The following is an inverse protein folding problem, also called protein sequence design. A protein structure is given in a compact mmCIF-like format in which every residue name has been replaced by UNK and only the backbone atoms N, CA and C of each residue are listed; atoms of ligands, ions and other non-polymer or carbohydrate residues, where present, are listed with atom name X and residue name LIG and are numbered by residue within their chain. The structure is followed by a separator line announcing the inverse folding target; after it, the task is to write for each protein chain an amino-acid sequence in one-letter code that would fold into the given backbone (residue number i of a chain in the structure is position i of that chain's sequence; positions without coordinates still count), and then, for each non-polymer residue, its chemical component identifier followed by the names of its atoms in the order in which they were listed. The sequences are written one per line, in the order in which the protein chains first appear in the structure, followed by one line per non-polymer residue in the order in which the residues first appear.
data_IF_332646729447
#
_entry.id   IF_332646729447
#
_cell.length_a   1.000
_cell.length_b   1.000
_cell.length_c   1.000
_cell.angle_alpha   90.00
_cell.angle_beta   90.00
_cell.angle_gamma   90.00
#
_symmetry.space_group_name_H-M   'P 1'
#
loop_
_entity.id
_entity.type
_entity.pdbx_description
1 polymer ?
#
# COMPACT_ATOMS: atom_id res chain seq x y z
N UNK A 1 0.66 15.92 -28.81
CA UNK A 1 0.29 14.93 -27.84
C UNK A 1 0.96 13.51 -28.41
N UNK A 2 1.66 13.19 -27.87
CA UNK A 2 2.26 11.41 -28.53
C UNK A 2 1.51 10.42 -27.31
N UNK A 3 0.92 9.39 -27.83
CA UNK A 3 0.56 8.49 -27.26
C UNK A 3 0.29 7.03 -27.77
N UNK A 4 1.37 7.03 -29.16
CA UNK A 4 1.53 5.79 -29.57
C UNK A 4 2.35 4.54 -28.31
N UNK A 5 1.95 3.38 -28.76
CA UNK A 5 2.21 2.54 -28.29
C UNK A 5 2.44 0.94 -28.57
N UNK A 6 2.31 0.20 -27.92
CA UNK A 6 2.28 -1.36 -28.11
C UNK A 6 2.66 -1.74 -26.93
N UNK A 7 2.12 -3.32 -26.95
CA UNK A 7 2.57 -3.86 -25.30
C UNK A 7 2.37 -5.56 -25.82
N UNK A 8 3.59 -6.00 -25.43
CA UNK A 8 4.16 -7.73 -25.33
C UNK A 8 4.73 -7.75 -24.39
N UNK A 9 4.08 -8.22 -23.10
CA UNK A 9 4.67 -8.62 -21.96
C UNK A 9 5.83 -9.73 -22.14
N UNK A 10 6.59 -9.76 -21.65
CA UNK A 10 7.27 -10.87 -21.46
C UNK A 10 8.24 -10.80 -20.04
N UNK A 11 8.75 -11.59 -19.66
CA UNK A 11 9.52 -11.51 -18.27
C UNK A 11 10.87 -11.07 -19.09
N UNK A 12 12.43 -10.95 -17.97
CA UNK A 12 13.14 -10.73 -18.34
C UNK A 12 14.21 -11.25 -19.30
N UNK A 13 13.83 -13.00 -18.92
CA UNK A 13 14.44 -13.90 -18.99
C UNK A 13 14.01 -14.72 -20.68
N UNK A 14 12.64 -14.30 -20.72
CA UNK A 14 12.18 -14.62 -22.01
C UNK A 14 12.04 -13.71 -22.91
N UNK A 15 12.65 -12.28 -23.02
CA UNK A 15 12.83 -11.10 -23.71
C UNK A 15 13.75 -11.43 -24.94
N UNK A 16 13.53 -11.13 -25.93
CA UNK A 16 14.25 -11.17 -27.27
C UNK A 16 14.67 -9.66 -27.34
N UNK A 17 15.16 -9.57 -28.46
CA UNK A 17 15.63 -8.00 -29.02
C UNK A 17 15.00 -7.46 -29.87
N UNK A 18 13.97 -8.62 -30.71
CA UNK A 18 13.28 -8.33 -31.50
C UNK A 18 11.61 -7.25 -30.76
N UNK A 19 11.49 -8.41 -29.75
CA UNK A 19 10.35 -8.03 -28.81
C UNK A 19 10.50 -7.27 -27.79
N UNK A 20 11.71 -6.23 -27.50
CA UNK A 20 12.14 -5.49 -27.08
C UNK A 20 11.88 -4.24 -27.87
N UNK A 21 12.47 -4.32 -28.91
CA UNK A 21 12.62 -3.07 -30.14
C UNK A 21 11.23 -2.65 -30.66
N UNK A 22 10.69 -3.80 -31.01
CA UNK A 22 8.85 -3.35 -31.13
C UNK A 22 8.07 -2.82 -30.17
N UNK A 23 8.26 -3.39 -28.36
CA UNK A 23 7.90 -2.58 -27.95
C UNK A 23 8.67 -0.79 -27.42
N UNK A 24 9.76 -0.81 -27.73
CA UNK A 24 10.37 0.65 -27.56
C UNK A 24 10.08 1.34 -28.97
N UNK A 25 10.19 1.36 -29.74
CA UNK A 25 9.91 1.83 -31.00
C UNK A 25 8.97 3.24 -30.89
N UNK A 26 7.18 2.71 -30.94
CA UNK A 26 6.27 3.48 -31.02
C UNK A 26 6.50 4.84 -30.20
N UNK A 27 6.79 4.48 -28.95
CA UNK A 27 7.40 5.28 -27.90
C UNK A 27 8.80 6.69 -27.93
N UNK A 28 9.89 5.56 -28.32
CA UNK A 28 11.12 5.83 -27.99
C UNK A 28 11.13 6.99 -29.40
N UNK A 29 10.68 6.13 -30.04
CA UNK A 29 11.64 6.90 -32.11
C UNK A 29 10.54 7.50 -32.33
N UNK A 30 8.98 7.55 -31.92
CA UNK A 30 8.02 8.08 -32.06
C UNK A 30 8.09 9.63 -31.07
N UNK A 31 9.07 9.51 -29.92
CA UNK A 31 8.74 10.46 -29.54
C UNK A 31 10.15 11.67 -30.09
N UNK A 32 11.24 11.04 -30.09
CA UNK A 32 12.37 11.68 -30.54
C UNK A 32 11.89 12.20 -32.23
N UNK A 33 11.12 12.16 -32.59
CA UNK A 33 11.26 12.59 -34.05
C UNK A 33 9.93 13.40 -33.80
N UNK A 34 9.56 13.25 -33.10
CA UNK A 34 8.24 14.81 -33.02
C UNK A 34 9.31 15.36 -32.33
N UNK A 35 10.55 15.07 -31.43
CA UNK A 35 10.86 15.98 -30.42
C UNK A 35 11.85 17.30 -31.65
N UNK A 36 12.53 16.15 -32.56
CA UNK A 36 13.33 17.55 -33.69
C UNK A 36 12.44 18.05 -34.49
N UNK A 37 11.46 17.05 -34.80
CA UNK A 37 10.39 17.63 -35.76
C UNK A 37 9.98 19.55 -35.63
N UNK A 38 9.53 19.50 -34.56
CA UNK A 38 9.29 20.19 -33.90
C UNK A 38 10.24 21.49 -32.24
N UNK A 39 11.32 21.45 -32.72
CA UNK A 39 12.09 22.06 -31.49
C UNK A 39 12.24 23.45 -32.44
N UNK A 40 11.88 23.59 -33.24
CA UNK A 40 12.22 25.30 -34.05
C UNK A 40 10.55 25.65 -34.01
N UNK A 41 9.56 25.16 -33.57
CA UNK A 41 7.84 25.13 -33.39
C UNK A 41 7.88 25.83 -32.34
N UNK A 42 6.85 27.06 -32.15
CA UNK A 42 5.99 27.79 -30.88
C UNK A 42 5.38 26.65 -30.49
N UNK A 43 5.30 25.70 -29.93
CA UNK A 43 3.90 24.93 -29.33
C UNK A 43 3.64 25.40 -28.33
N UNK A 44 2.41 25.74 -28.09
CA UNK A 44 1.99 25.36 -26.64
C UNK A 44 1.87 24.79 -25.89
N UNK A 45 1.78 22.86 -26.35
CA UNK A 45 2.31 21.89 -25.56
C UNK A 45 2.52 21.12 -26.08
N UNK A 46 4.11 20.04 -25.56
CA UNK A 46 4.23 19.07 -25.86
C UNK A 46 4.19 17.88 -24.94
N UNK A 47 3.18 16.97 -25.07
CA UNK A 47 2.47 16.46 -23.62
C UNK A 47 2.54 14.61 -24.32
N UNK A 48 3.61 13.90 -23.44
CA UNK A 48 3.94 12.72 -23.65
C UNK A 48 2.98 11.67 -22.57
N UNK A 49 2.37 10.62 -23.10
CA UNK A 49 1.31 9.53 -22.33
C UNK A 49 2.57 8.49 -22.03
N UNK A 50 2.79 8.77 -20.13
CA UNK A 50 3.80 7.71 -19.96
C UNK A 50 2.86 6.68 -19.29
N UNK A 51 3.71 5.80 -18.37
CA UNK A 51 2.80 5.23 -17.55
C UNK A 51 3.54 4.79 -16.24
N UNK A 52 2.81 5.04 -14.99
CA UNK A 52 3.20 4.47 -13.76
C UNK A 52 3.83 3.37 -13.88
N UNK A 53 3.97 2.46 -15.21
CA UNK A 53 4.50 1.29 -15.03
C UNK A 53 5.93 1.66 -15.18
N UNK A 54 6.65 2.42 -15.52
CA UNK A 54 8.10 3.23 -15.58
C UNK A 54 8.34 3.17 -13.86
N UNK A 55 7.13 3.68 -12.68
CA UNK A 55 7.93 3.86 -11.61
C UNK A 55 7.61 2.21 -10.69
N UNK A 56 6.66 1.85 -11.20
CA UNK A 56 6.05 1.08 -10.00
C UNK A 56 6.86 -0.70 -10.86
N UNK A 57 7.13 -0.84 -11.64
CA UNK A 57 8.09 -1.69 -12.03
C UNK A 57 6.72 -3.04 -12.13
N UNK A 58 6.45 -2.93 -12.97
CA UNK A 58 5.15 -4.58 -12.55
C UNK A 58 6.02 -5.49 -13.66
N UNK A 59 5.46 -7.10 -13.09
CA UNK A 59 7.03 -7.87 -13.07
C UNK A 59 6.32 -8.08 -14.83
N UNK A 60 7.13 -8.64 -15.80
CA UNK A 60 6.99 -8.48 -17.00
C UNK A 60 6.66 -7.62 -18.18
N UNK A 61 7.09 -6.48 -17.74
CA UNK A 61 6.00 -5.18 -18.63
C UNK A 61 8.27 -4.33 -18.68
N UNK A 62 9.42 -5.28 -18.76
CA UNK A 62 10.54 -4.65 -18.66
C UNK A 62 10.43 -3.35 -20.00
N UNK A 63 10.42 -3.70 -21.02
CA UNK A 63 10.30 -3.17 -22.10
C UNK A 63 9.42 -1.79 -22.26
N UNK A 64 8.36 -2.32 -21.72
CA UNK A 64 7.11 -0.90 -21.87
C UNK A 64 7.53 0.15 -20.54
N UNK A 65 8.50 -0.38 -19.25
CA UNK A 65 8.65 0.10 -17.94
C UNK A 65 9.89 1.29 -18.89
N UNK A 66 11.19 0.65 -19.76
CA UNK A 66 11.90 1.24 -20.34
C UNK A 66 11.53 2.20 -20.90
N UNK A 67 10.83 2.23 -22.18
CA UNK A 67 10.00 2.87 -22.77
C UNK A 67 9.23 4.05 -22.64
N UNK A 68 8.98 4.14 -21.75
CA UNK A 68 8.21 5.29 -20.32
C UNK A 68 8.35 6.28 -19.77
N UNK A 69 10.31 5.50 -19.30
CA UNK A 69 11.29 6.12 -18.91
C UNK A 69 11.90 6.84 -19.45
N UNK A 70 12.07 6.25 -20.83
CA UNK A 70 12.40 7.42 -21.88
C UNK A 70 11.69 8.70 -22.06
N UNK A 71 10.39 8.56 -22.37
CA UNK A 71 9.83 9.64 -22.13
C UNK A 71 9.85 10.88 -20.90
N UNK A 72 9.98 10.41 -19.97
CA UNK A 72 10.37 11.13 -18.93
C UNK A 72 11.32 11.45 -19.17
N UNK A 73 12.50 11.24 -18.96
CA UNK A 73 13.88 11.82 -19.15
C UNK A 73 13.68 12.73 -20.41
N UNK A 74 12.95 12.61 -22.07
CA UNK A 74 12.87 13.22 -22.51
C UNK A 74 12.19 14.73 -22.15
N UNK A 75 10.76 14.55 -21.38
CA UNK A 75 10.63 15.78 -21.24
C UNK A 75 11.35 16.56 -20.31
N UNK A 76 11.85 16.06 -19.26
CA UNK A 76 13.30 16.88 -19.02
C UNK A 76 14.18 17.51 -19.33
N UNK A 77 14.47 16.63 -20.31
CA UNK A 77 15.66 17.14 -21.63
C UNK A 77 15.10 18.45 -22.02
N UNK A 78 13.57 18.03 -22.54
CA UNK A 78 13.00 19.18 -23.54
C UNK A 78 12.79 20.94 -23.23
N UNK A 79 12.78 20.48 -21.02
CA UNK A 79 12.44 21.25 -20.43
C UNK A 79 13.65 22.54 -20.04
N UNK A 80 15.16 21.60 -20.04
CA UNK A 80 16.25 22.00 -20.02
C UNK A 80 16.87 22.79 -21.07
N UNK A 81 16.35 22.65 -22.37
CA UNK A 81 16.27 23.52 -23.42
C UNK A 81 15.34 24.62 -23.46
N UNK A 82 14.50 24.61 -22.44
CA UNK A 82 13.42 25.76 -22.86
C UNK A 82 12.30 25.94 -23.34
N UNK A 83 12.17 24.42 -23.90
CA UNK A 83 10.67 23.98 -24.92
C UNK A 83 9.73 23.11 -23.66
N UNK A 84 8.73 23.38 -24.56
CA UNK A 84 7.38 22.91 -23.81
C UNK A 84 7.35 21.27 -23.53
N UNK A 85 6.90 20.59 -23.00
CA UNK A 85 7.08 19.12 -22.12
C UNK A 85 6.45 19.06 -21.14
N UNK A 86 5.53 17.90 -21.16
CA UNK A 86 5.07 17.29 -20.19
C UNK A 86 4.54 15.60 -20.09
N UNK A 87 5.29 14.80 -19.21
CA UNK A 87 5.46 13.53 -19.55
C UNK A 87 3.71 13.44 -18.36
N UNK A 88 3.03 12.51 -18.33
CA UNK A 88 2.58 11.73 -17.53
C UNK A 88 2.24 10.47 -17.96
N UNK A 89 2.50 10.04 -16.22
CA UNK A 89 3.03 8.68 -16.00
C UNK A 89 1.20 7.92 -15.67
N UNK A 90 1.11 7.95 -16.56
CA UNK A 90 -0.85 7.47 -16.13
C UNK A 90 -0.73 5.90 -15.30
N UNK A 91 -1.75 5.99 -14.71
CA UNK A 91 -2.61 4.59 -14.21
C UNK A 91 -3.30 3.91 -15.05
N UNK A 92 -3.91 2.91 -14.55
CA UNK A 92 -4.80 2.35 -15.89
C UNK A 92 -6.00 3.11 -15.69
N UNK A 93 -6.50 3.13 -17.42
CA UNK A 93 -8.02 3.61 -17.71
C UNK A 93 -8.66 2.52 -17.49
N UNK A 94 -10.05 2.60 -16.83
CA UNK A 94 -11.45 1.49 -16.83
C UNK A 94 -11.42 1.04 -18.22
N UNK A 95 -11.49 2.23 -19.24
CA UNK A 95 -12.11 2.07 -20.43
C UNK A 95 -11.62 2.05 -21.91
N UNK A 96 -10.29 2.09 -21.57
CA UNK A 96 -9.16 2.54 -23.08
C UNK A 96 -8.10 1.39 -22.64
N UNK A 97 -7.65 1.37 -24.00
CA UNK A 97 -6.55 0.08 -24.61
C UNK A 97 -6.62 -0.97 -24.39
N UNK A 98 -5.21 -1.87 -24.22
CA UNK A 98 -5.33 -3.41 -25.01
C UNK A 98 -5.95 -3.90 -23.39
N UNK A 99 -6.59 -3.02 -22.13
CA UNK A 99 -6.45 -3.47 -20.60
C UNK A 99 -7.81 -3.85 -20.74
N UNK A 100 -8.69 -3.15 -21.28
CA UNK A 100 -10.16 -3.30 -21.65
C UNK A 100 -10.35 -5.07 -21.82
N UNK A 101 -9.18 -5.40 -22.98
CA UNK A 101 -10.08 -6.92 -23.36
C UNK A 101 -9.40 -8.41 -22.70
N UNK A 102 -9.05 -7.80 -21.18
CA UNK A 102 -7.99 -8.88 -20.63
C UNK A 102 -8.62 -9.10 -19.47
N UNK A 103 -9.72 -8.54 -18.86
CA UNK A 103 -9.90 -8.72 -17.02
C UNK A 103 -9.08 -8.32 -16.17
N UNK A 104 -7.42 -7.13 -17.25
CA UNK A 104 -6.87 -6.97 -16.21
C UNK A 104 -7.64 -6.02 -14.79
N UNK A 105 -8.27 -5.25 -15.45
CA UNK A 105 -9.01 -4.65 -14.35
C UNK A 105 -9.05 -4.88 -12.76
N UNK A 106 -9.75 -6.30 -12.85
CA UNK A 106 -10.07 -6.72 -11.18
C UNK A 106 -8.26 -7.39 -10.46
N UNK A 107 -7.83 -7.63 -11.28
CA UNK A 107 -6.74 -8.45 -10.89
C UNK A 107 -5.76 -6.83 -10.76
N UNK A 108 -5.80 -6.26 -11.17
CA UNK A 108 -4.96 -4.81 -10.36
C UNK A 108 -5.53 -4.12 -9.62
N UNK A 109 -6.83 -3.88 -9.31
CA UNK A 109 -7.82 -3.48 -8.00
C UNK A 109 -7.61 -4.42 -7.40
N UNK A 110 -7.25 -5.41 -6.79
CA UNK A 110 -6.71 -6.75 -6.14
C UNK A 110 -5.28 -6.57 -4.90
N UNK A 111 -4.82 -5.39 -6.22
CA UNK A 111 -3.01 -5.20 -5.39
C UNK A 111 -3.39 -3.95 -5.31
N UNK A 112 -3.96 -3.24 -5.30
CA UNK A 112 -3.96 -1.90 -5.14
C UNK A 112 -4.36 -0.92 -5.70
N UNK A 113 -4.09 -0.90 -7.18
CA UNK A 113 -4.05 -0.11 -8.00
C UNK A 113 -5.59 0.14 -8.62
N UNK A 114 -6.21 0.76 -8.36
CA UNK A 114 -7.52 1.49 -9.44
C UNK A 114 -7.86 2.22 -10.37
N UNK A 115 -8.47 1.57 -11.24
CA UNK A 115 -8.94 2.10 -12.67
C UNK A 115 -9.61 4.22 -12.57
N UNK A 116 -8.77 4.52 -13.66
CA UNK A 116 -9.24 6.13 -14.14
C UNK A 116 -10.09 6.21 -14.96
N UNK A 117 -11.15 6.51 -15.22
CA UNK A 117 -11.85 6.96 -16.26
C UNK A 117 -11.47 7.62 -17.23
N UNK A 118 -12.22 7.78 -18.84
CA UNK A 118 -11.57 9.12 -19.49
C UNK A 118 -12.04 10.21 -19.51
N UNK A 119 -13.27 10.62 -18.82
CA UNK A 119 -13.55 12.33 -18.17
C UNK A 119 -12.76 11.79 -16.78
N UNK A 120 -12.16 11.49 -16.16
CA UNK A 120 -11.50 11.62 -14.86
C UNK A 120 -10.00 12.17 -16.03
N UNK A 121 -9.50 11.23 -16.90
CA UNK A 121 -8.15 11.49 -17.17
C UNK A 121 -8.25 12.79 -18.20
N UNK A 122 -9.45 13.36 -18.89
CA UNK A 122 -9.53 14.64 -19.66
C UNK A 122 -9.20 15.54 -18.48
N UNK A 123 -10.44 15.67 -17.45
CA UNK A 123 -9.98 17.01 -16.23
C UNK A 123 -8.54 17.03 -15.64
N UNK A 124 -7.92 15.77 -15.56
CA UNK A 124 -6.90 16.37 -15.00
C UNK A 124 -6.02 16.73 -16.12
N UNK A 125 -6.21 15.75 -17.40
CA UNK A 125 -4.82 16.57 -18.48
C UNK A 125 -5.68 18.39 -18.46
N UNK A 126 -6.61 18.62 -18.53
CA UNK A 126 -6.45 20.17 -18.33
C UNK A 126 -6.16 20.57 -17.37
N UNK A 127 -5.99 20.43 -15.94
CA UNK A 127 -5.37 20.89 -14.91
C UNK A 127 -4.17 20.74 -15.17
N UNK A 128 -3.77 20.12 -15.74
CA UNK A 128 -2.09 19.46 -15.77
C UNK A 128 -1.20 20.60 -17.02
N UNK A 129 -2.29 20.86 -18.56
CA UNK A 129 -1.34 22.01 -18.91
C UNK A 129 -1.39 23.24 -18.24
N UNK A 130 -2.45 23.43 -17.30
CA UNK A 130 -2.14 24.92 -16.56
C UNK A 130 -0.97 25.03 -15.99
N UNK A 131 0.15 24.23 -15.71
CA UNK A 131 0.93 25.25 -15.06
C UNK A 131 2.00 23.27 -14.07
N UNK A 132 1.55 22.85 -15.35
CA UNK A 132 2.62 21.34 -14.11
C UNK A 132 3.95 21.15 -14.77
N UNK A 133 4.68 20.00 -13.60
CA UNK A 133 6.33 20.05 -13.41
C UNK A 133 6.18 19.22 -14.79
N UNK A 134 7.82 19.17 -15.80
CA UNK A 134 8.12 18.37 -16.60
C UNK A 134 7.40 16.83 -16.38
N UNK A 135 7.14 16.21 -15.40
CA UNK A 135 6.86 14.84 -15.28
C UNK A 135 5.71 14.70 -14.17
N UNK A 136 4.90 13.94 -14.45
CA UNK A 136 3.79 14.05 -13.21
C UNK A 136 3.15 12.43 -13.09
N UNK A 137 3.06 11.82 -12.05
CA UNK A 137 2.38 10.64 -11.90
C UNK A 137 0.50 10.72 -11.62
N UNK A 138 -0.05 10.15 -12.37
CA UNK A 138 -1.79 10.43 -12.13
C UNK A 138 -1.98 8.42 -12.30
N UNK A 139 -2.32 8.03 -11.03
CA UNK A 139 -2.77 6.88 -10.45
C UNK A 139 -3.40 6.56 -9.31
N UNK A 140 -4.71 5.86 -9.24
CA UNK A 140 -5.61 5.67 -8.13
C UNK A 140 -4.57 4.58 -7.40
N UNK A 141 -4.07 4.73 -6.27
CA UNK A 141 -3.41 3.94 -5.62
C UNK A 141 -3.52 3.51 -3.81
N UNK A 142 -4.61 2.55 -3.50
CA UNK A 142 -4.29 2.28 -2.14
C UNK A 142 -2.91 1.35 -1.77
N UNK A 143 -2.24 2.35 -1.23
CA UNK A 143 -0.58 2.01 -0.95
C UNK A 143 -0.35 0.98 0.37
N UNK A 144 -1.13 0.71 1.19
CA UNK A 144 -1.32 -0.03 2.15
C UNK A 144 -1.36 -1.89 1.14
N UNK A 145 -2.75 -1.86 0.22
CA UNK A 145 -2.85 -2.77 -0.15
C UNK A 145 -1.60 -3.15 -1.09
N UNK A 146 -1.48 -2.16 -1.86
CA UNK A 146 -0.38 -2.55 -2.56
C UNK A 146 0.64 -2.93 -2.23
N UNK A 147 1.81 -2.40 -1.35
CA UNK A 147 2.54 -2.82 -0.19
C UNK A 147 2.67 -4.10 0.56
N UNK A 148 1.25 -4.79 0.72
CA UNK A 148 1.01 -6.36 1.10
C UNK A 148 1.35 -7.40 0.29
N UNK A 149 0.93 -6.73 -1.64
CA UNK A 149 1.08 -7.51 -2.46
C UNK A 149 2.08 -7.50 -2.90
N UNK A 150 3.49 -6.69 -2.46
CA UNK A 150 4.44 -6.13 -3.24
C UNK A 150 5.39 -5.87 -2.22
N UNK A 151 6.13 -6.62 -1.02
CA UNK A 151 6.53 -6.40 0.30
C UNK A 151 8.32 -5.84 -0.25
N UNK A 152 8.50 -5.96 -1.24
CA UNK A 152 9.99 -5.78 -1.08
C UNK A 152 9.94 -4.17 -1.52
N UNK A 153 8.95 -3.73 -1.97
CA UNK A 153 8.69 -2.15 -1.98
C UNK A 153 8.87 -1.26 -0.70
N UNK A 154 8.15 -2.23 0.05
CA UNK A 154 7.75 -1.39 1.36
C UNK A 154 9.02 -0.81 2.01
N UNK A 155 10.69 -0.81 1.81
CA UNK A 155 11.53 -0.46 2.19
C UNK A 155 11.84 0.49 1.39
N UNK A 156 11.22 0.69 -0.30
CA UNK A 156 12.19 1.83 -0.99
C UNK A 156 11.76 3.11 -0.45
N UNK A 157 13.38 3.77 -0.43
CA UNK A 157 12.91 5.12 0.12
C UNK A 157 12.06 5.73 -0.87
N UNK A 158 12.02 5.92 -2.21
CA UNK A 158 10.89 6.34 -3.25
C UNK A 158 9.39 6.60 -2.65
N UNK A 159 9.07 5.64 -2.25
CA UNK A 159 7.38 5.77 -1.70
C UNK A 159 7.73 6.32 0.08
N UNK A 160 8.80 6.72 0.50
CA UNK A 160 8.63 6.93 2.00
C UNK A 160 8.09 8.26 1.56
N UNK A 161 7.56 8.89 0.89
CA UNK A 161 7.35 10.45 1.56
C UNK A 161 5.12 10.02 1.21
N UNK A 162 4.88 8.98 0.41
CA UNK A 162 3.20 8.58 -0.07
C UNK A 162 3.16 8.08 1.80
N UNK A 163 4.01 7.18 2.38
CA UNK A 163 4.33 6.51 3.71
C UNK A 163 3.83 7.81 5.01
N UNK A 164 4.44 8.80 4.50
CA UNK A 164 4.42 9.77 5.92
C UNK A 164 2.78 10.12 5.56
N UNK A 165 2.43 10.39 4.52
CA UNK A 165 1.13 10.97 3.90
C UNK A 165 -0.09 10.33 4.29
N UNK A 166 -0.01 9.20 4.34
CA UNK A 166 -1.07 7.91 4.44
C UNK A 166 -1.00 8.26 5.60
N UNK A 167 0.41 8.01 6.41
CA UNK A 167 0.03 8.10 8.50
C UNK A 167 -0.74 9.02 8.80
N UNK A 168 -0.06 10.26 8.17
CA UNK A 168 -1.20 11.45 8.78
C UNK A 168 -2.37 11.92 8.17
N UNK A 169 -2.89 10.98 7.06
CA UNK A 169 -4.56 11.28 6.16
C UNK A 169 -4.94 10.03 6.93
N UNK A 170 -4.64 9.50 7.68
CA UNK A 170 -5.42 8.27 9.08
C UNK A 170 -5.85 9.31 10.21
N UNK A 171 -7.20 9.12 9.66
CA UNK A 171 -8.50 10.18 10.91
C UNK A 171 -7.59 9.65 12.17
N UNK A 172 -7.47 10.66 12.95
CA UNK A 172 -7.42 10.48 14.23
C UNK A 172 -8.20 9.71 15.09
N UNK A 173 -9.59 9.89 14.58
CA UNK A 173 -10.91 8.80 14.51
C UNK A 173 -10.35 7.15 14.06
N UNK A 174 -9.70 7.18 13.62
CA UNK A 174 -9.24 5.65 12.92
C UNK A 174 -7.47 5.02 13.66
N UNK A 175 -7.01 6.63 14.66
CA UNK A 175 -6.50 5.76 16.01
C UNK A 175 -7.88 4.32 15.92
N UNK A 176 -7.89 3.37 16.57
CA UNK A 176 -8.48 2.22 17.31
C UNK A 176 -7.82 2.88 18.69
N UNK A 177 -8.53 3.60 19.06
CA UNK A 177 -8.91 2.60 20.50
C UNK A 177 -10.50 2.63 20.69
N UNK A 178 -11.51 3.22 20.14
CA UNK A 178 -13.07 3.10 20.71
C UNK A 178 -13.41 1.96 20.57
N UNK A 179 -13.95 0.97 19.41
CA UNK A 179 -13.82 -0.43 20.15
C UNK A 179 -13.31 -1.82 21.09
N UNK A 180 -11.42 -0.80 20.80
CA UNK A 180 -10.38 -1.51 21.59
C UNK A 180 -10.53 -1.40 22.62
N UNK A 181 -10.86 -0.01 23.57
CA UNK A 181 -11.22 0.37 24.71
C UNK A 181 -12.72 0.04 25.21
N UNK A 182 -13.54 0.01 24.38
CA UNK A 182 -14.76 -1.02 24.87
C UNK A 182 -14.37 -2.26 24.94
N UNK A 183 -13.55 -3.27 24.39
CA UNK A 183 -13.29 -4.51 24.60
C UNK A 183 -12.70 -4.52 25.79
N UNK A 184 -11.50 -3.73 25.76
CA UNK A 184 -11.06 -3.94 27.35
C UNK A 184 -11.68 -3.21 28.25
N UNK A 185 -12.87 -2.32 28.93
CA UNK A 185 -13.52 -2.04 29.56
C UNK A 185 -14.83 -2.90 29.42
N UNK A 186 -15.27 -3.90 28.47
CA UNK A 186 -16.38 -4.79 28.65
C UNK A 186 -16.00 -5.69 29.83
N UNK A 187 -17.16 -6.26 30.17
CA UNK A 187 -17.14 -7.90 30.85
C UNK A 187 -16.40 -9.29 29.74
N UNK A 188 -15.77 -10.24 30.58
CA UNK A 188 -15.22 -11.31 29.24
C UNK A 188 -16.31 -11.68 28.64
N UNK A 189 -17.43 -11.62 29.00
CA UNK A 189 -18.49 -12.42 28.98
C UNK A 189 -19.24 -11.60 27.35
N UNK A 190 -19.52 -9.91 27.61
CA UNK A 190 -19.61 -9.20 26.67
C UNK A 190 -18.87 -8.95 25.60
N UNK A 191 -17.52 -9.43 25.75
CA UNK A 191 -16.33 -9.03 24.91
C UNK A 191 -16.78 -9.52 23.09
N UNK A 192 -17.47 -10.75 23.44
CA UNK A 192 -18.00 -12.00 21.93
C UNK A 192 -19.06 -11.11 21.59
N UNK A 193 -19.93 -10.52 21.94
CA UNK A 193 -20.71 -10.31 21.64
C UNK A 193 -20.53 -8.75 20.79
N UNK A 194 -19.85 -7.72 22.25
CA UNK A 194 -19.49 -6.36 21.01
C UNK A 194 -18.73 -6.92 19.60
N UNK A 195 -17.70 -7.71 19.70
CA UNK A 195 -16.93 -7.68 18.44
C UNK A 195 -17.92 -8.10 17.28
N UNK A 196 -18.83 -9.52 17.36
CA UNK A 196 -19.34 -9.60 16.46
C UNK A 196 -20.65 -8.87 16.11
N UNK A 197 -21.10 -8.24 16.61
CA UNK A 197 -21.62 -6.78 16.27
C UNK A 197 -21.37 -5.89 15.78
N UNK A 198 -20.13 -5.15 15.78
CA UNK A 198 -19.29 -4.43 14.97
C UNK A 198 -18.31 -5.61 13.27
N UNK A 199 -18.56 -6.85 13.95
CA UNK A 199 -18.19 -7.62 12.39
C UNK A 199 -19.60 -7.42 11.57
N UNK A 200 -20.59 -7.58 12.18
CA UNK A 200 -21.96 -8.01 11.39
C UNK A 200 -21.96 -6.11 10.87
N UNK A 201 -21.90 -5.26 11.55
CA UNK A 201 -21.86 -3.57 10.86
C UNK A 201 -20.80 -3.62 9.98
N UNK A 202 -19.54 -3.76 10.11
CA UNK A 202 -18.95 -3.59 8.61
C UNK A 202 -18.95 -4.71 7.39
N UNK A 203 -19.65 -5.50 7.70
CA UNK A 203 -20.13 -6.71 6.51
C UNK A 203 -21.53 -6.39 5.96
N UNK A 204 -21.60 -6.05 7.03
CA UNK A 204 -23.46 -5.22 6.14
C UNK A 204 -22.92 -4.08 5.50
N UNK A 205 -22.13 -3.10 5.46
CA UNK A 205 -21.73 -2.05 4.54
C UNK A 205 -21.03 -2.41 3.27
N UNK A 206 -20.02 -3.65 3.80
CA UNK A 206 -19.83 -4.37 2.67
C UNK A 206 -20.59 -4.84 1.70
N UNK A 207 -21.65 -5.74 2.33
CA UNK A 207 -22.55 -6.64 1.34
C UNK A 207 -24.28 -5.90 1.13
N UNK A 208 -24.32 -4.86 1.61
CA UNK A 208 -25.03 -3.45 1.80
C UNK A 208 -26.26 -4.28 2.15
N UNK A 209 -26.62 -5.08 2.94
CA UNK A 209 -27.30 -5.41 4.38
C UNK A 209 -27.43 -4.30 5.43
N UNK A 210 -28.60 -4.72 6.22
CA UNK A 210 -28.44 -4.42 7.72
C UNK A 210 -27.65 -4.95 8.58
N UNK A 211 -27.18 -4.88 9.35
CA UNK A 211 -26.64 -5.71 10.60
C UNK A 211 -27.42 -6.59 10.93
N UNK A 212 -28.96 -6.03 11.31
CA UNK A 212 -29.65 -7.22 12.01
C UNK A 212 -30.47 -8.25 11.14
N UNK A 213 -29.70 -8.31 9.91
CA UNK A 213 -30.53 -9.24 8.48
C UNK A 213 -28.90 -10.23 8.29
N UNK A 214 -27.72 -10.17 9.55
CA UNK A 214 -26.85 -10.98 9.41
C UNK A 214 -26.73 -12.09 10.37
N UNK A 215 -26.96 -13.48 10.00
CA UNK A 215 -26.66 -14.48 10.76
C UNK A 215 -25.32 -14.73 10.62
N UNK A 216 -24.71 -14.82 12.21
CA UNK A 216 -23.49 -14.86 12.62
C UNK A 216 -22.92 -16.03 12.07
N UNK A 217 -23.56 -17.53 12.39
CA UNK A 217 -23.55 -18.70 12.16
C UNK A 217 -23.22 -18.59 10.50
N UNK A 218 -23.95 -17.79 9.41
CA UNK A 218 -23.81 -17.87 8.35
C UNK A 218 -22.29 -17.96 8.04
N UNK A 219 -21.84 -18.82 6.92
CA UNK A 219 -20.85 -18.72 6.21
C UNK A 219 -20.28 -17.59 5.55
N UNK A 220 -19.24 -16.63 4.82
CA UNK A 220 -19.05 -15.18 4.08
C UNK A 220 -19.16 -15.69 2.98
N UNK A 221 -19.60 -16.95 2.65
CA UNK A 221 -19.73 -17.30 0.79
C UNK A 221 -21.20 -17.28 0.93
N UNK A 222 -22.09 -17.80 1.75
CA UNK A 222 -23.31 -17.88 1.95
C UNK A 222 -23.95 -16.64 1.88
N UNK A 223 -23.40 -16.14 2.18
CA UNK A 223 -23.37 -14.01 2.16
C UNK A 223 -23.46 -13.74 0.44
N UNK A 224 -23.30 -13.91 0.39
CA UNK A 224 -22.52 -13.70 -0.98
C UNK A 224 -20.99 -12.79 -1.16
N UNK A 225 -20.15 -13.00 0.20
CA UNK A 225 -19.04 -12.26 -0.21
C UNK A 225 -17.79 -13.09 -0.65
N UNK A 226 -17.65 -12.34 -2.16
CA UNK A 226 -16.68 -12.86 -2.88
C UNK A 226 -15.40 -12.39 -2.48
N UNK A 227 -14.45 -12.38 -3.35
CA UNK A 227 -13.34 -12.15 -3.14
C UNK A 227 -13.01 -10.66 -2.96
N UNK A 228 -13.29 -9.77 -4.15
CA UNK A 228 -13.03 -8.55 -3.27
C UNK A 228 -13.96 -8.05 -2.73
N UNK A 229 -15.39 -8.54 -1.88
CA UNK A 229 -15.58 -7.94 -0.63
C UNK A 229 -15.23 -8.45 0.41
N UNK A 230 -14.26 -9.80 0.04
CA UNK A 230 -13.44 -10.33 1.67
C UNK A 230 -12.70 -9.17 1.92
N UNK A 231 -11.74 -8.63 0.66
CA UNK A 231 -10.62 -7.65 0.88
C UNK A 231 -10.98 -6.88 1.62
N UNK A 232 -12.56 -5.60 1.02
CA UNK A 232 -12.84 -4.75 1.69
C UNK A 232 -13.33 -4.68 3.06
N UNK A 233 -13.84 -5.74 3.56
CA UNK A 233 -14.13 -6.47 5.19
C UNK A 233 -12.83 -6.37 5.70
N UNK A 234 -11.94 -6.72 5.47
CA UNK A 234 -10.69 -6.79 5.86
C UNK A 234 -10.12 -5.71 5.98
N UNK A 235 -9.77 -4.46 5.17
CA UNK A 235 -9.80 -3.12 5.01
C UNK A 235 -10.22 -2.26 6.19
N UNK A 236 -11.45 -2.59 6.23
CA UNK A 236 -12.39 -1.75 7.61
C UNK A 236 -12.13 -2.54 8.68
N UNK A 237 -12.21 -3.76 8.65
CA UNK A 237 -11.68 -4.41 10.12
C UNK A 237 -10.26 -4.14 10.70
N UNK A 238 -9.19 -3.51 9.49
CA UNK A 238 -8.08 -3.53 10.23
C UNK A 238 -7.88 -1.94 10.69
N UNK A 239 -8.71 -1.11 9.79
CA UNK A 239 -9.04 0.35 10.41
C UNK A 239 -9.66 0.15 11.32
N UNK A 240 -10.65 -0.19 12.08
CA UNK A 240 -11.56 -0.15 13.01
C UNK A 240 -11.03 -0.96 14.52
N UNK A 241 -10.02 -2.06 14.33
CA UNK A 241 -9.60 -2.49 15.49
C UNK A 241 -8.04 -2.18 15.53
N UNK A 242 -7.28 -1.44 14.63
CA UNK A 242 -5.95 -1.51 14.69
C UNK A 242 -4.92 -2.48 14.67
N UNK A 243 -5.60 -3.30 14.13
CA UNK A 243 -4.80 -4.97 14.15
C UNK A 243 -4.39 -5.09 12.48
N UNK A 244 -3.48 -5.87 12.37
CA UNK A 244 -3.23 -6.68 10.76
C UNK A 244 -3.79 -7.97 10.45
N UNK A 245 -4.77 -7.86 9.49
CA UNK A 245 -4.96 -9.17 9.34
C UNK A 245 -4.14 -9.56 8.12
N UNK A 246 -4.66 -11.24 8.01
CA UNK A 246 -4.00 -11.74 6.71
C UNK A 246 -5.46 -12.04 6.00
N UNK A 247 -5.24 -11.86 4.47
CA UNK A 247 -6.66 -12.47 3.80
C UNK A 247 -7.23 -13.73 3.90
N UNK A 248 -6.21 -14.52 4.16
CA UNK A 248 -6.38 -16.24 4.57
C UNK A 248 -6.95 -16.17 5.45
N UNK A 249 -7.57 -15.21 6.49
CA UNK A 249 -8.15 -15.53 7.96
C UNK A 249 -9.78 -15.41 7.83
N UNK A 250 -10.09 -14.59 6.26
CA UNK A 250 -11.56 -14.96 5.83
C UNK A 250 -12.18 -16.55 5.34
N UNK A 251 -11.16 -16.85 5.48
CA UNK A 251 -11.13 -18.74 4.77
C UNK A 251 -10.86 -19.13 6.01
N UNK A 252 -9.81 -19.30 6.81
CA UNK A 252 -9.73 -19.91 7.88
C UNK A 252 -10.99 -19.70 8.80
N UNK A 253 -11.54 -18.62 8.75
CA UNK A 253 -12.75 -18.52 9.84
C UNK A 253 -13.48 -17.93 9.17
N UNK A 254 -14.69 -18.53 8.90
CA UNK A 254 -15.82 -18.23 7.37
C UNK A 254 -16.50 -17.67 7.91
N UNK A 255 -17.05 -17.60 9.17
CA UNK A 255 -18.26 -16.99 9.89
C UNK A 255 -17.74 -16.01 10.66
N UNK A 256 -18.52 -14.89 11.54
CA UNK A 256 -18.81 -13.70 11.96
C UNK A 256 -18.58 -14.19 13.45
N UNK A 257 -18.53 -15.69 13.79
CA UNK A 257 -19.07 -16.38 15.40
C UNK A 257 -17.22 -16.51 15.14
N UNK A 258 -16.61 -16.80 14.21
CA UNK A 258 -15.33 -17.88 14.40
C UNK A 258 -14.29 -16.66 13.82
N UNK A 259 -14.69 -15.87 13.16
CA UNK A 259 -13.82 -14.55 13.08
C UNK A 259 -13.62 -13.68 14.59
N UNK A 260 -14.15 -13.48 15.43
CA UNK A 260 -14.78 -12.55 16.28
C UNK A 260 -14.07 -13.44 17.53
N UNK A 261 -14.01 -14.90 17.80
CA UNK A 261 -13.38 -16.01 18.59
C UNK A 261 -11.63 -15.52 18.63
N UNK A 262 -11.44 -15.48 16.88
CA UNK A 262 -9.80 -15.88 17.06
C UNK A 262 -9.29 -14.04 16.96
N UNK A 263 -10.40 -13.33 16.80
CA UNK A 263 -9.48 -11.65 16.80
C UNK A 263 -9.33 -11.46 18.22
N UNK A 264 -10.60 -12.09 19.26
CA UNK A 264 -10.40 -11.63 20.47
C UNK A 264 -9.02 -12.58 21.29
N UNK A 265 -8.69 -13.86 20.89
CA UNK A 265 -7.54 -14.50 21.09
C UNK A 265 -6.09 -14.02 20.66
N UNK A 266 -6.28 -13.06 20.00
CA UNK A 266 -4.87 -12.65 19.19
C UNK A 266 -4.89 -10.87 19.74
N UNK A 267 -6.15 -10.72 20.12
CA UNK A 267 -5.49 -9.58 21.29
C UNK A 267 -5.49 -9.75 22.31
N UNK A 268 -5.51 -10.71 23.00
CA UNK A 268 -4.97 -10.59 24.81
C UNK A 268 -5.10 -10.07 25.68
N UNK A 269 -6.46 -9.29 25.66
CA UNK A 269 -6.99 -8.38 26.54
C UNK A 269 -6.71 -8.44 27.70
N UNK A 270 -6.50 -7.16 28.60
CA UNK A 270 -6.04 -7.87 30.11
C UNK A 270 -6.88 -7.97 30.67
N UNK A 271 -7.11 -8.83 32.20
CA UNK A 271 -8.34 -9.53 32.73
C UNK A 271 -8.90 -7.54 32.98
N UNK A 272 -9.94 -7.50 33.59
CA UNK A 272 -11.09 -6.52 34.33
C UNK A 272 -9.78 -6.12 35.98
N UNK A 273 -9.13 -5.10 35.32
CA UNK A 273 -8.94 -4.56 37.13
C UNK A 273 -9.77 -4.00 37.72
N UNK A 274 -9.89 -4.89 38.87
CA UNK A 274 -10.70 -4.50 40.28
C UNK A 274 -10.57 -3.18 40.42
N UNK A 275 -12.22 -2.73 40.59
CA UNK A 275 -12.15 -1.47 41.17
C UNK A 275 -11.06 -1.00 42.39
N UNK A 276 -10.51 0.49 42.45
CA UNK A 276 -9.75 0.36 42.88
C UNK A 276 -9.90 0.50 44.21
N UNK A 277 -9.33 -0.26 45.54
CA UNK A 277 -10.14 -0.13 46.94
C UNK A 277 -10.06 1.71 47.39
N UNK A 278 -11.54 1.89 48.12
CA UNK A 278 -11.18 3.45 48.54
C UNK A 278 -10.06 3.75 49.03
N UNK A 279 -9.70 5.16 49.27
CA UNK A 279 -8.70 5.49 49.71
C UNK A 279 -8.06 5.11 51.07
N UNK A 280 -7.42 5.27 51.60
CA UNK A 280 -7.15 4.99 53.29
C UNK A 280 -7.26 6.11 53.82
N UNK A 281 -8.23 6.55 54.66
CA UNK A 281 -8.45 7.55 55.13
C UNK A 281 -6.72 8.28 56.13
N UNK A 282 -7.34 9.19 56.37
CA UNK A 282 -6.01 10.01 56.56
C UNK A 282 -5.26 10.42 58.00
N UNK A 283 -5.15 9.14 58.29
CA UNK A 283 -4.29 9.08 59.62
C UNK A 283 -3.01 8.10 59.37
N UNK A 284 -1.30 8.47 59.57
CA UNK A 284 -0.12 7.78 59.94
C UNK A 284 0.11 8.28 58.43
N UNK A 285 0.72 9.91 58.23
CA UNK A 285 2.39 10.11 58.10
C UNK A 285 3.32 9.29 58.93
N UNK A 286 3.75 8.54 58.70
CA UNK A 286 5.53 8.62 59.07
C UNK A 286 6.74 7.10 58.11
N UNK A 287 7.26 7.61 57.33
CA UNK A 287 8.55 7.17 57.30
C UNK A 287 8.68 5.76 56.06
N UNK A 288 8.92 5.83 55.14
CA UNK A 288 10.86 5.63 54.68
C UNK A 288 10.74 6.06 53.29
N UNK A 289 11.93 6.58 53.52
CA UNK A 289 12.73 6.92 52.05
C UNK A 289 13.68 5.65 51.38
N UNK A 290 13.51 5.56 50.25
CA UNK A 290 14.14 4.47 49.78
C UNK A 290 14.49 4.42 48.46
N UNK A 291 15.10 5.44 47.49
CA UNK A 291 15.41 5.55 46.02
C UNK A 291 15.69 4.27 45.34
N UNK A 292 15.44 3.59 44.04
CA UNK A 292 16.23 2.75 43.38
C UNK A 292 16.24 3.14 42.18
N UNK A 293 17.37 3.59 41.47
CA UNK A 293 18.07 4.45 40.47
C UNK A 293 17.61 4.05 38.88
N UNK A 294 17.43 5.12 38.47
CA UNK A 294 17.19 5.21 37.18
C UNK A 294 18.77 5.21 36.43
N UNK A 295 18.47 4.22 35.18
CA UNK A 295 19.73 3.87 34.83
C UNK A 295 20.09 4.54 33.63
N UNK A 296 20.70 5.35 33.58
CA UNK A 296 21.09 6.40 32.72
C UNK A 296 22.54 5.93 31.81
N UNK A 297 22.22 5.05 30.77
CA UNK A 297 23.40 5.01 29.95
C UNK A 297 23.66 5.45 29.48
N UNK A 298 25.32 5.97 29.50
CA UNK A 298 25.78 7.05 28.46
C UNK A 298 26.35 6.81 27.00
N UNK A 299 26.44 7.80 26.24
CA UNK A 299 26.36 7.48 24.53
C UNK A 299 27.50 6.56 24.53
N UNK A 300 28.62 6.37 25.33
CA UNK A 300 29.57 5.65 25.30
C UNK A 300 29.34 4.23 25.39
N UNK A 301 28.57 3.65 26.35
CA UNK A 301 28.07 2.40 26.60
C UNK A 301 27.24 1.92 25.25
N UNK A 302 26.41 2.99 24.62
CA UNK A 302 25.66 2.40 23.80
C UNK A 302 26.46 2.15 22.30
N UNK A 303 27.74 2.55 22.15
CA UNK A 303 28.40 2.40 20.87
C UNK A 303 29.41 0.66 21.22
N UNK A 304 29.88 0.42 22.80
CA UNK A 304 30.38 -0.38 23.01
C UNK A 304 29.57 -1.98 22.61
N UNK A 305 28.07 -1.87 23.14
CA UNK A 305 27.32 -2.79 22.50
C UNK A 305 27.14 -2.86 21.37
N UNK A 306 27.25 -1.50 20.76
CA UNK A 306 27.57 -2.03 19.27
C UNK A 306 28.22 -2.64 18.36
N UNK A 307 29.67 -2.66 18.63
CA UNK A 307 30.57 -3.06 18.42
C UNK A 307 30.51 -4.72 18.71
N UNK A 308 30.18 -5.18 20.15
CA UNK A 308 29.82 -6.55 20.11
C UNK A 308 28.69 -7.06 19.16
N UNK A 309 27.89 -6.18 18.96
CA UNK A 309 26.89 -6.89 18.12
C UNK A 309 27.02 -7.43 16.43
N UNK A 310 27.88 -6.10 16.19
CA UNK A 310 28.83 -5.48 15.13
C UNK A 310 29.88 -7.10 14.76
N UNK A 311 31.01 -7.73 15.48
CA UNK A 311 31.97 -8.79 15.82
C UNK A 311 31.02 -9.97 15.82
N UNK A 312 29.48 -10.17 16.23
CA UNK A 312 29.07 -11.81 16.55
C UNK A 312 28.23 -11.60 15.01
N UNK A 313 28.21 -10.57 14.16
CA UNK A 313 27.95 -10.63 12.74
C UNK A 313 28.93 -11.08 11.74
N UNK A 314 30.22 -10.20 12.64
CA UNK A 314 31.05 -10.85 10.96
C UNK A 314 31.22 -12.41 11.24
N UNK A 315 31.81 -13.11 12.54
CA UNK A 315 32.32 -14.36 12.94
C UNK A 315 31.22 -15.28 12.08
N UNK A 316 30.18 -14.77 12.09
CA UNK A 316 28.78 -15.75 11.68
C UNK A 316 29.17 -15.69 9.66
N UNK A 317 29.94 -14.68 9.37
CA UNK A 317 29.92 -14.74 7.60
C UNK A 317 31.33 -16.30 7.30
N UNK A 318 32.14 -16.43 8.13
CA UNK A 318 33.24 -17.18 7.76
C UNK A 318 32.95 -18.54 8.10
N UNK A 319 31.85 -19.29 8.36
CA UNK A 319 31.00 -20.67 8.70
C UNK A 319 30.09 -20.75 7.53
N UNK A 320 30.71 -20.89 6.21
CA UNK A 320 30.05 -21.26 4.86
C UNK A 320 30.76 -22.12 4.39
N UNK A 321 31.49 -23.29 4.67
CA UNK A 321 31.83 -24.11 4.10
C UNK A 321 31.53 -24.61 2.48
N UNK A 322 32.05 -24.38 1.55
CA UNK A 322 32.66 -24.97 0.38
C UNK A 322 31.31 -25.06 -0.74
N UNK A 323 31.91 -24.33 -1.46
CA UNK A 323 31.58 -24.23 -3.24
C UNK A 323 32.69 -25.22 -4.09
N UNK A 324 32.10 -26.50 -4.09
CA UNK A 324 32.64 -27.43 -5.36
C UNK A 324 31.71 -28.01 -6.39
N UNK A 325 31.37 -27.54 -7.86
CA UNK A 325 31.14 -28.16 -8.62
C UNK A 325 32.24 -29.05 -9.21
N UNK A 326 31.93 -29.96 -10.09
CA UNK A 326 31.35 -30.28 -11.61
C UNK A 326 29.98 -30.14 -12.15
#
# INVERSE_FOLDING_TARGET
MHAAMVLEDSTALSLDAERFRRVMAPKVQGAWLLHEATRARALDFFVMYSSAAALLGPSGQGSYAAANAFLDALAHHRRALGLPALSIDWGMFSEAGGVARRGLGDRLSHRGIGAITPAQGLEVLGRLLAGAPPQIAVLRLDLRQWLEFYPSAAGAPFLSALRREERRAAPEASRAPRLREALIEAEPGERSRLLEDHLKEELGRVIHLRASMIDGAATFSSLGVDSLMGLELRNRLEASLGVRLSVALLFAYPTVASLAQHLLDRMALPAPSAPPPPPPSADERASSDGAAPEVQLSREEIFALLDESLNRVNDRRDEIPGSETP
#
